data_IF_843881825848
#
_entry.id   IF_843881825848
#
_cell.length_a   1.000
_cell.length_b   1.000
_cell.length_c   1.000
_cell.angle_alpha   90.00
_cell.angle_beta   90.00
_cell.angle_gamma   90.00
#
_symmetry.space_group_name_H-M   'P 1'
#
loop_
_entity.id
_entity.type
_entity.pdbx_description
1 polymer ?
#
# COMPACT_ATOMS: atom_id res chain seq x y z
N UNK A 1 18.08 13.03 0.48
CA UNK A 1 18.47 11.87 0.34
C UNK A 1 17.77 10.98 0.64
N UNK A 2 17.46 9.61 0.16
CA UNK A 2 17.08 8.57 0.45
C UNK A 2 17.61 7.45 1.20
N UNK A 3 17.20 6.83 1.99
CA UNK A 3 17.55 5.28 2.64
C UNK A 3 16.60 4.60 2.55
N UNK A 4 17.39 3.13 2.44
CA UNK A 4 16.37 2.12 2.09
C UNK A 4 16.86 0.83 2.78
N UNK A 5 15.89 0.29 3.16
CA UNK A 5 16.00 -1.47 3.26
C UNK A 5 15.37 -2.71 2.58
N UNK A 6 15.58 -3.83 2.57
CA UNK A 6 14.90 -4.86 2.09
C UNK A 6 14.18 -5.78 3.51
N UNK A 7 12.95 -5.81 3.34
CA UNK A 7 12.72 -6.81 4.68
C UNK A 7 11.38 -7.85 4.29
N UNK A 8 11.83 -9.04 4.95
CA UNK A 8 10.98 -10.22 4.81
C UNK A 8 10.32 -9.93 5.35
N UNK A 9 8.91 -10.13 5.39
CA UNK A 9 7.49 -10.07 6.16
C UNK A 9 6.61 -11.66 5.97
N UNK A 10 7.01 -12.59 5.20
CA UNK A 10 6.50 -14.00 4.90
C UNK A 10 7.90 -14.38 4.42
N UNK A 11 7.57 -16.25 4.36
CA UNK A 11 8.50 -16.71 3.71
C UNK A 11 8.63 -16.56 2.32
N UNK A 12 8.03 -15.93 1.54
CA UNK A 12 7.75 -15.49 0.00
C UNK A 12 7.68 -14.31 -0.12
N UNK A 13 7.79 -13.68 0.63
CA UNK A 13 7.16 -11.87 0.55
C UNK A 13 8.28 -11.12 1.25
N UNK A 14 8.65 -10.63 0.28
CA UNK A 14 9.90 -9.43 0.83
C UNK A 14 9.39 -8.00 0.49
N UNK A 15 9.81 -7.11 1.15
CA UNK A 15 9.21 -5.72 0.65
C UNK A 15 10.63 -4.72 0.86
N UNK A 16 10.58 -3.95 0.01
CA UNK A 16 11.59 -2.97 -0.15
C UNK A 16 10.84 -1.53 0.65
N UNK A 17 11.72 -0.71 1.48
CA UNK A 17 10.88 -0.18 2.05
C UNK A 17 12.07 1.47 1.92
N UNK A 18 11.44 2.76 1.37
CA UNK A 18 12.04 3.60 1.24
C UNK A 18 11.59 4.84 1.75
N UNK A 19 12.76 5.21 2.40
CA UNK A 19 12.02 6.43 3.20
C UNK A 19 13.19 7.91 2.78
N UNK A 20 12.40 9.19 3.56
CA UNK A 20 12.85 10.58 2.86
C UNK A 20 13.56 10.62 4.49
N UNK A 21 13.59 12.08 4.85
CA UNK A 21 13.61 13.12 5.39
C UNK A 21 12.19 13.35 6.64
N UNK A 22 11.45 13.22 5.39
CA UNK A 22 9.72 13.29 5.75
C UNK A 22 9.21 12.15 6.08
N UNK A 23 9.61 11.08 5.74
CA UNK A 23 8.44 9.86 6.16
C UNK A 23 8.72 9.23 5.20
N UNK A 24 8.17 8.01 5.21
CA UNK A 24 8.28 6.52 4.23
C UNK A 24 7.86 6.92 3.15
N UNK A 25 8.69 6.96 2.29
CA UNK A 25 8.47 7.22 0.48
C UNK A 25 8.15 6.09 -0.38
N UNK A 26 8.15 4.89 -0.36
CA UNK A 26 8.13 3.86 -1.02
C UNK A 26 7.83 2.36 -0.10
N UNK A 27 6.70 1.77 -0.44
CA UNK A 27 6.92 0.23 -0.28
C UNK A 27 6.73 -0.58 -1.34
N UNK A 28 7.67 -0.88 -1.94
CA UNK A 28 7.26 -2.04 -2.82
C UNK A 28 7.36 -3.06 -2.68
N UNK A 29 6.61 -3.99 -3.42
CA UNK A 29 6.28 -5.27 -3.51
C UNK A 29 7.33 -5.88 -4.58
N UNK A 30 7.55 -5.60 -5.81
CA UNK A 30 8.36 -6.16 -6.27
C UNK A 30 9.22 -5.01 -7.06
N UNK A 31 10.85 -5.15 -7.85
CA UNK A 31 11.10 -4.40 -8.04
C UNK A 31 12.70 -5.02 -9.07
N UNK A 32 12.65 -3.92 -10.02
CA UNK A 32 13.79 -4.67 -11.35
C UNK A 32 15.31 -3.54 -11.13
N UNK A 33 15.05 -2.30 -10.23
CA UNK A 33 16.49 -1.49 -10.46
C UNK A 33 16.62 -1.20 -8.95
N UNK A 34 17.82 -1.01 -8.92
CA UNK A 34 18.70 -0.63 -7.33
C UNK A 34 17.93 0.33 -6.99
N UNK A 35 17.42 0.90 -5.87
CA UNK A 35 16.68 2.23 -5.39
C UNK A 35 18.00 3.00 -5.61
N UNK A 36 17.37 4.54 -5.56
CA UNK A 36 18.65 5.58 -5.31
C UNK A 36 18.57 5.70 -3.89
N UNK A 37 19.96 6.74 -3.41
CA UNK A 37 20.22 6.58 -2.30
C UNK A 37 20.48 5.39 -1.27
N UNK A 38 20.99 5.25 -0.59
CA UNK A 38 21.87 4.55 0.73
C UNK A 38 21.15 3.35 1.51
N UNK A 39 22.12 2.21 1.30
CA UNK A 39 20.93 0.80 2.19
C UNK A 39 21.09 1.10 3.60
N UNK A 40 20.32 1.42 4.28
CA UNK A 40 20.72 1.84 5.84
C UNK A 40 19.27 1.00 7.01
N UNK A 41 19.54 -0.17 7.13
CA UNK A 41 18.88 -0.94 7.42
C UNK A 41 18.92 -0.57 9.16
N UNK A 42 19.92 0.46 9.73
CA UNK A 42 19.59 1.23 11.42
C UNK A 42 18.85 2.19 11.04
N UNK A 43 18.49 2.57 10.29
CA UNK A 43 17.46 3.86 9.82
C UNK A 43 16.01 3.64 11.14
N UNK A 44 15.98 4.55 11.81
CA UNK A 44 14.95 4.61 12.92
C UNK A 44 13.68 4.54 12.70
N UNK A 45 13.23 4.91 11.39
CA UNK A 45 12.09 5.28 10.62
C UNK A 45 11.63 3.45 9.67
N UNK A 46 12.60 3.18 9.21
CA UNK A 46 12.53 1.96 8.69
C UNK A 46 12.58 1.21 9.22
N UNK A 47 13.14 0.94 10.33
CA UNK A 47 13.37 -0.52 11.91
C UNK A 47 11.71 -0.17 12.29
N UNK A 48 10.99 1.04 12.18
CA UNK A 48 9.74 1.01 12.74
C UNK A 48 9.08 0.72 11.63
N UNK A 49 8.99 1.00 10.26
CA UNK A 49 8.08 0.73 9.51
C UNK A 49 8.26 -0.89 9.07
N UNK A 50 9.23 -1.25 9.44
CA UNK A 50 9.47 -2.78 9.45
C UNK A 50 9.05 -3.36 10.34
N UNK A 51 9.05 -2.94 11.91
CA UNK A 51 8.12 -3.71 12.68
C UNK A 51 6.88 -3.93 12.69
N UNK A 52 6.57 -2.09 11.61
CA UNK A 52 4.63 -2.47 11.53
C UNK A 52 4.24 -3.47 10.73
N UNK A 53 5.11 -3.56 9.78
CA UNK A 53 4.99 -4.58 8.56
C UNK A 53 4.97 -5.78 8.94
N UNK A 54 6.02 -6.29 9.61
CA UNK A 54 5.88 -7.67 10.21
C UNK A 54 4.98 -8.10 11.34
N UNK A 55 4.24 -7.10 12.04
CA UNK A 55 3.38 -7.19 12.85
C UNK A 55 2.38 -7.40 11.95
N UNK A 56 1.80 -6.50 10.86
CA UNK A 56 0.75 -6.60 10.07
C UNK A 56 0.50 -8.27 9.67
N UNK A 57 1.72 -8.12 9.17
CA UNK A 57 1.71 -9.63 8.37
C UNK A 57 1.77 -11.21 9.26
N UNK A 58 2.18 -10.63 10.85
CA UNK A 58 1.82 -11.81 11.72
C UNK A 58 0.36 -11.39 12.64
N UNK A 59 -0.88 -10.99 11.73
CA UNK A 59 -1.96 -10.79 12.32
C UNK A 59 -2.00 -9.95 13.71
N UNK A 60 -0.92 -9.40 13.84
CA UNK A 60 -0.86 -8.31 15.66
C UNK A 60 -1.15 -6.77 15.41
N UNK A 61 -1.30 -6.51 14.30
CA UNK A 61 -1.37 -4.83 13.67
C UNK A 61 -2.31 -4.34 12.47
N UNK A 62 -3.41 -4.01 12.73
CA UNK A 62 -4.53 -3.43 12.06
C UNK A 62 -3.89 -1.87 11.63
N UNK A 63 -3.75 -1.18 12.30
CA UNK A 63 -3.42 0.05 11.72
C UNK A 63 -2.00 0.66 11.97
N UNK A 64 -1.77 0.95 11.08
CA UNK A 64 -0.21 1.57 10.88
C UNK A 64 -0.31 3.14 11.36
N UNK A 65 1.29 2.87 11.96
CA UNK A 65 1.26 4.78 12.62
C UNK A 65 2.53 5.10 12.05
N UNK A 66 2.64 5.83 11.10
CA UNK A 66 3.53 5.88 9.95
C UNK A 66 4.06 7.47 9.55
N UNK A 67 4.48 8.40 9.57
CA UNK A 67 4.90 9.22 8.28
C UNK A 67 4.93 8.89 7.09
N UNK A 68 3.89 9.74 6.73
CA UNK A 68 4.10 9.25 5.03
C UNK A 68 4.78 10.37 3.66
N UNK A 69 5.49 10.10 2.93
CA UNK A 69 5.93 11.45 2.12
C UNK A 69 5.43 10.63 0.73
N UNK A 70 4.08 11.22 0.94
CA UNK A 70 3.35 11.15 -0.39
C UNK A 70 3.57 11.88 -1.53
N UNK A 71 4.26 11.43 -2.44
CA UNK A 71 4.19 12.42 -3.79
C UNK A 71 3.35 12.00 -5.28
N UNK A 72 3.33 12.93 -5.71
CA UNK A 72 1.98 12.46 -6.62
C UNK A 72 1.20 13.63 -7.41
N UNK A 73 1.02 13.57 -8.15
CA UNK A 73 -0.14 14.30 -9.33
C UNK A 73 -1.39 14.62 -8.13
N UNK A 74 -1.85 15.84 -8.19
CA UNK A 74 -3.37 16.21 -6.91
C UNK A 74 -4.13 15.48 -7.43
N UNK A 75 -4.40 15.12 -8.60
CA UNK A 75 -5.45 13.61 -8.09
C UNK A 75 -4.66 12.86 -7.76
N UNK A 76 -4.07 11.96 -8.12
CA UNK A 76 -3.40 11.17 -7.41
C UNK A 76 -3.12 11.08 -5.99
N UNK A 77 -2.88 11.76 -5.11
CA UNK A 77 -2.81 12.34 -3.88
C UNK A 77 -4.54 12.30 -3.51
N UNK A 78 -5.39 13.02 -4.07
CA UNK A 78 -6.85 13.10 -3.60
C UNK A 78 -7.23 11.23 -3.50
N UNK A 79 -6.98 10.62 -4.30
CA UNK A 79 -7.56 9.37 -4.40
C UNK A 79 -6.69 8.35 -3.32
N UNK A 80 -5.50 8.57 -3.03
CA UNK A 80 -4.40 7.95 -1.99
C UNK A 80 -4.88 8.27 -0.58
N UNK A 81 -5.50 9.76 -0.33
CA UNK A 81 -5.84 10.43 0.82
C UNK A 81 -7.02 9.72 1.31
N UNK A 82 -7.59 9.45 0.08
CA UNK A 82 -9.16 8.19 0.16
C UNK A 82 -8.76 6.89 0.77
N UNK A 83 -7.76 6.05 -0.04
CA UNK A 83 -7.84 4.89 0.71
C UNK A 83 -7.24 4.82 1.43
N UNK A 84 -6.62 6.07 2.24
CA UNK A 84 -6.24 6.01 3.74
C UNK A 84 -7.48 5.81 4.30
N UNK A 85 -8.47 6.10 4.25
CA UNK A 85 -10.04 6.01 5.41
C UNK A 85 -10.65 4.64 5.07
N UNK A 86 -9.99 3.87 3.89
CA UNK A 86 -10.62 2.75 4.04
C UNK A 86 -9.75 1.54 5.65
N UNK A 87 -11.26 1.37 5.99
CA UNK A 87 -10.67 0.35 7.73
C UNK A 87 -10.11 -1.15 7.22
N UNK A 88 -9.30 -1.66 7.95
CA UNK A 88 -8.82 -2.76 8.17
C UNK A 88 -10.38 -3.98 8.11
N UNK A 89 -10.06 -4.35 7.44
CA UNK A 89 -11.34 -5.81 6.71
C UNK A 89 -12.56 -5.33 6.32
N UNK A 90 -12.02 -3.83 5.23
CA UNK A 90 -13.10 -3.09 4.48
C UNK A 90 -13.03 -3.14 3.34
N UNK A 91 -13.67 -3.16 2.72
CA UNK A 91 -13.19 -2.87 0.47
C UNK A 91 -14.07 -2.10 0.08
N UNK A 92 -13.88 -1.31 -0.27
CA UNK A 92 -14.10 -0.48 -1.62
C UNK A 92 -14.66 -0.43 -2.79
N UNK A 93 -15.36 -0.14 -3.75
CA UNK A 93 -15.10 -0.59 -5.10
C UNK A 93 -14.88 0.87 -5.91
N UNK A 94 -14.04 0.94 -7.01
CA UNK A 94 -13.12 1.72 -7.80
C UNK A 94 -14.51 3.20 -7.97
N UNK A 95 -15.54 2.37 -8.01
CA UNK A 95 -16.72 3.96 -8.63
C UNK A 95 -16.78 4.38 -6.70
N UNK A 96 -16.28 3.36 -5.84
CA UNK A 96 -17.15 4.23 -4.36
C UNK A 96 -16.05 5.25 -4.14
N UNK A 97 -14.54 4.96 -4.61
CA UNK A 97 -13.56 6.00 -4.70
C UNK A 97 -13.57 7.37 -5.47
N UNK A 98 -14.25 7.00 -6.70
CA UNK A 98 -14.06 7.71 -7.31
C UNK A 98 -15.87 9.05 -7.12
N UNK A 99 -16.66 8.14 -6.72
CA UNK A 99 -17.62 9.34 -6.41
C UNK A 99 -17.36 9.73 -4.54
N UNK A 100 -16.34 9.44 -3.84
CA UNK A 100 -15.70 10.40 -3.08
C UNK A 100 -15.16 11.33 -2.86
N UNK A 101 -14.12 11.43 -4.07
CA UNK A 101 -13.24 12.39 -4.48
C UNK A 101 -14.32 13.47 -5.17
N UNK A 102 -15.71 13.28 -5.49
CA UNK A 102 -16.17 14.35 -6.32
C UNK A 102 -16.13 13.90 -7.79
N UNK A 103 -15.61 12.99 -8.33
CA UNK A 103 -15.23 12.94 -9.50
C UNK A 103 -15.95 11.77 -10.09
N UNK A 104 -17.30 11.16 -9.81
CA UNK A 104 -17.46 9.76 -10.57
C UNK A 104 -17.66 8.82 -11.60
N UNK A 105 -17.04 10.18 -12.70
CA UNK A 105 -16.93 9.64 -13.93
C UNK A 105 -15.30 9.11 -14.32
N UNK A 106 -14.65 9.39 -13.40
CA UNK A 106 -13.07 9.14 -13.49
C UNK A 106 -12.93 7.66 -12.83
N UNK A 107 -13.75 6.77 -13.35
CA UNK A 107 -13.33 5.35 -12.46
C UNK A 107 -12.10 4.87 -12.96
N UNK A 108 -11.89 5.08 -14.22
CA UNK A 108 -10.24 4.82 -15.10
C UNK A 108 -9.26 4.60 -14.69
N UNK A 109 -9.39 6.80 -14.10
CA UNK A 109 -8.17 7.24 -13.54
C UNK A 109 -8.15 7.02 -12.22
N UNK A 110 -9.26 6.57 -11.74
CA UNK A 110 -8.89 6.39 -10.06
C UNK A 110 -8.34 4.55 -10.17
N UNK A 111 -8.62 3.59 -10.71
CA UNK A 111 -7.68 2.46 -11.64
C UNK A 111 -6.12 3.07 -11.65
N UNK A 112 -6.27 3.43 -12.70
CA UNK A 112 -4.80 4.05 -12.79
C UNK A 112 -4.24 4.99 -11.46
N UNK A 113 -4.47 5.57 -10.77
CA UNK A 113 -4.34 6.31 -9.42
C UNK A 113 -3.43 5.17 -8.28
N UNK A 114 -4.70 4.00 -8.34
CA UNK A 114 -4.72 3.00 -7.48
C UNK A 114 -3.29 2.26 -7.88
N UNK A 115 -2.68 1.74 -9.22
CA UNK A 115 -2.38 1.11 -9.75
C UNK A 115 -0.74 2.20 -9.13
N UNK A 116 -0.84 3.28 -9.46
CA UNK A 116 0.54 4.17 -9.21
C UNK A 116 0.90 4.29 -7.34
N UNK A 117 0.21 3.47 -6.66
CA UNK A 117 0.47 4.10 -5.13
C UNK A 117 1.98 3.64 -4.82
N UNK A 118 2.68 4.13 -3.93
CA UNK A 118 4.09 3.98 -4.07
C UNK A 118 4.43 3.54 -2.50
N UNK A 119 3.74 3.10 -1.54
CA UNK A 119 2.99 3.60 0.00
C UNK A 119 2.61 1.51 -0.35
N UNK A 120 2.56 0.49 -0.92
CA UNK A 120 1.97 -0.42 -0.86
C UNK A 120 1.33 -0.93 0.65
N UNK A 121 0.15 -1.53 0.88
CA UNK A 121 0.12 -1.69 1.91
C UNK A 121 -0.52 -1.03 2.66
N UNK A 122 0.47 0.10 3.47
CA UNK A 122 0.33 1.09 4.00
C UNK A 122 -0.84 1.61 4.14
N UNK A 123 -0.78 2.63 2.46
CA UNK A 123 -1.58 2.97 1.26
C UNK A 123 -2.70 2.19 0.99
N UNK A 124 -3.89 1.38 1.73
CA UNK A 124 -4.30 -0.04 1.38
C UNK A 124 -5.02 0.10 -0.21
N UNK A 125 -4.17 0.21 -0.79
CA UNK A 125 -4.17 0.07 -2.33
C UNK A 125 -5.38 -0.85 -2.90
N UNK A 126 -5.07 -2.42 -1.92
CA UNK A 126 -5.30 -3.71 -1.95
C UNK A 126 -6.73 -3.87 -1.73
N UNK A 127 -7.21 -3.23 -1.01
CA UNK A 127 -8.76 -3.02 -0.39
C UNK A 127 -10.10 -2.12 -1.17
N UNK A 128 -9.12 -1.89 -2.72
CA UNK A 128 -10.36 -1.42 -4.15
C UNK A 128 -10.19 -2.78 -4.65
N UNK A 129 -11.88 -3.34 -4.83
CA UNK A 129 -12.07 -3.96 -5.82
C UNK A 129 -13.13 -3.67 -6.75
N UNK A 130 -13.09 -4.73 -7.49
CA UNK A 130 -14.04 -4.49 -8.70
C UNK A 130 -16.20 -4.49 -8.65
N UNK A 131 -16.11 -3.47 -9.65
CA UNK A 131 -17.95 -3.34 -8.71
C UNK A 131 -18.77 -4.84 -8.55
N UNK A 132 -18.12 -5.76 -9.08
CA UNK A 132 -19.11 -7.32 -8.91
C UNK A 132 -18.49 -8.07 -7.82
N UNK A 133 -17.65 -7.43 -7.12
CA UNK A 133 -16.28 -8.54 -6.24
C UNK A 133 -15.34 -8.54 -6.48
N UNK A 134 -15.29 -8.97 -7.89
CA UNK A 134 -13.99 -9.30 -8.78
C UNK A 134 -12.88 -8.56 -7.97
N UNK A 135 -11.45 -9.23 -7.68
CA UNK A 135 -10.06 -9.04 -7.76
C UNK A 135 -9.55 -8.43 -8.64
N UNK A 136 -9.31 -7.24 -9.00
CA UNK A 136 -8.51 -6.78 -10.62
C UNK A 136 -7.92 -6.39 -9.95
N UNK A 137 -6.28 -6.21 -10.80
CA UNK A 137 -5.29 -5.33 -10.78
C UNK A 137 -4.77 -5.05 -9.39
N UNK A 138 -3.10 -5.87 -9.17
CA UNK A 138 -2.60 -5.06 -7.96
C UNK A 138 -1.16 -5.56 -8.17
N UNK A 139 -0.38 -4.60 -7.88
CA UNK A 139 1.28 -4.43 -8.47
C UNK A 139 1.78 -5.73 -7.91
N UNK A 140 1.22 -6.53 -6.57
CA UNK A 140 2.08 -7.58 -6.31
C UNK A 140 1.37 -8.66 -7.12
N UNK A 141 0.30 -8.21 -7.94
CA UNK A 141 -0.31 -9.74 -8.20
C UNK A 141 -2.00 -10.12 -7.57
N UNK A 142 -2.65 -10.55 -8.55
CA UNK A 142 -3.65 -11.07 -7.49
C UNK A 142 -3.99 -12.21 -6.58
N UNK A 143 -2.81 -13.18 -6.56
CA UNK A 143 -2.66 -14.00 -5.13
C UNK A 143 -2.21 -13.27 -4.06
N UNK A 144 -1.53 -11.85 -4.21
CA UNK A 144 -0.89 -11.27 -2.75
C UNK A 144 -2.21 -10.80 -2.20
N UNK A 145 -2.78 -9.98 -3.02
CA UNK A 145 -4.06 -9.37 -3.23
C UNK A 145 -4.87 -10.10 -2.17
N UNK A 146 -5.55 -11.02 -2.81
CA UNK A 146 -6.05 -12.41 -1.94
C UNK A 146 -5.52 -12.51 -0.56
N UNK A 147 -4.43 -12.71 -0.38
CA UNK A 147 -3.98 -12.86 0.77
C UNK A 147 -4.42 -11.98 1.51
N UNK A 148 -3.76 -11.12 1.03
CA UNK A 148 -4.27 -9.08 2.17
C UNK A 148 -5.17 -9.60 2.54
N UNK A 149 -6.37 -9.26 1.57
CA UNK A 149 -7.94 -9.37 2.12
C UNK A 149 -8.64 -10.54 3.10
N UNK A 150 -8.03 -11.84 2.34
CA UNK A 150 -8.06 -12.92 3.51
C UNK A 150 -7.94 -12.85 5.05
N UNK A 151 -6.44 -12.53 4.74
CA UNK A 151 -6.14 -11.86 6.07
C UNK A 151 -6.41 -11.26 6.81
N UNK A 152 -7.27 -9.92 6.57
CA UNK A 152 -7.70 -8.96 6.95
C UNK A 152 -9.36 -9.26 8.17
N UNK A 153 -9.63 -9.83 6.59
CA UNK A 153 -11.48 -10.95 6.95
C UNK A 153 -11.18 -11.77 7.89
N UNK A 154 -10.38 -12.91 8.02
CA UNK A 154 -10.05 -14.05 8.76
C UNK A 154 -10.32 -14.64 8.36
N UNK A 155 -9.98 -14.85 7.19
CA UNK A 155 -9.86 -16.25 6.05
C UNK A 155 -11.33 -16.68 5.69
N UNK A 156 -12.20 -15.72 5.47
CA UNK A 156 -13.49 -16.35 5.34
C UNK A 156 -13.61 -15.81 3.07
N UNK A 157 -12.87 -16.30 2.53
CA UNK A 157 -12.65 -16.28 1.53
C UNK A 157 -12.67 -17.74 0.54
#
# INVERSE_FOLDING_TARGET
MTDWTDQKVLDDVTLRLVASENGILEILLHWSQPPDGRQNPSDPLLREAARQLCAYFAGDLRQFDLPLDLRGTDFQMRVWRELLKIPYGETRCYSDIAQAIHSPKAVRAVGAANGANPISIVVPCHRVIGSSGKLVGYGGGLPLKRRLLEMERGSLF
#
